data_IF_661893244855
#
_entry.id   IF_661893244855
#
_cell.length_a   1.000
_cell.length_b   1.000
_cell.length_c   1.000
_cell.angle_alpha   90.00
_cell.angle_beta   90.00
_cell.angle_gamma   90.00
#
_symmetry.space_group_name_H-M   'P 1'
#
loop_
_entity.id
_entity.type
_entity.pdbx_description
1 polymer ?
#
# COMPACT_ATOMS: atom_id res chain seq x y z
N UNK A 1 13.31 36.94 6.71
CA UNK A 1 14.26 36.31 6.70
C UNK A 1 15.52 36.94 6.34
N UNK A 2 15.82 37.38 5.09
CA UNK A 2 17.14 37.90 5.05
C UNK A 2 17.22 39.48 5.65
N UNK A 3 16.51 40.04 6.12
CA UNK A 3 16.19 40.93 7.22
C UNK A 3 16.51 40.87 8.42
N UNK A 4 15.88 40.05 9.19
CA UNK A 4 16.04 39.93 10.55
C UNK A 4 15.97 38.34 10.72
N UNK A 5 16.39 37.59 10.20
CA UNK A 5 17.14 35.80 10.35
C UNK A 5 15.68 35.56 10.36
N UNK A 6 15.91 34.09 11.06
CA UNK A 6 14.75 32.99 11.97
C UNK A 6 15.19 32.40 13.10
N UNK A 7 13.81 32.41 13.56
CA UNK A 7 13.90 32.25 14.87
C UNK A 7 14.24 30.60 15.00
N UNK A 8 13.96 29.72 13.91
CA UNK A 8 13.61 28.79 14.04
C UNK A 8 14.54 27.83 12.76
N UNK A 9 15.59 27.27 12.71
CA UNK A 9 16.58 26.98 11.77
C UNK A 9 15.46 25.99 11.01
N UNK A 10 14.92 25.07 11.74
CA UNK A 10 14.21 23.53 11.35
C UNK A 10 12.85 23.85 11.11
N UNK A 11 11.83 23.85 10.17
CA UNK A 11 10.75 24.62 9.72
C UNK A 11 9.67 23.38 8.90
N UNK A 12 10.53 22.20 7.95
CA UNK A 12 9.54 21.95 7.41
C UNK A 12 9.74 20.36 7.31
N UNK A 13 8.64 19.64 7.89
CA UNK A 13 9.13 17.85 8.00
C UNK A 13 8.12 17.33 7.21
N UNK A 14 7.69 15.98 6.82
CA UNK A 14 6.73 15.26 6.66
C UNK A 14 6.42 14.34 7.72
N UNK A 15 5.31 14.27 8.44
CA UNK A 15 4.73 13.41 9.66
C UNK A 15 4.12 12.15 8.76
N UNK A 16 3.70 11.09 9.45
CA UNK A 16 3.10 9.98 9.28
C UNK A 16 2.09 10.45 9.40
N UNK A 17 0.88 11.70 9.87
CA UNK A 17 -0.39 11.71 10.26
C UNK A 17 -1.32 10.54 10.83
N UNK A 18 -0.83 9.92 11.47
CA UNK A 18 -1.63 8.20 11.54
C UNK A 18 -2.91 9.03 12.61
N UNK A 19 -2.80 10.17 12.86
CA UNK A 19 -4.13 10.51 14.06
C UNK A 19 -4.78 11.37 13.53
N UNK A 20 -3.83 12.70 12.95
CA UNK A 20 -4.40 13.99 12.42
C UNK A 20 -5.30 13.66 11.15
N UNK A 21 -4.85 12.80 10.35
CA UNK A 21 -5.51 12.19 9.08
C UNK A 21 -7.04 12.02 9.35
N UNK A 22 -7.27 10.77 10.70
CA UNK A 22 -8.24 10.41 11.25
C UNK A 22 -9.75 11.59 11.46
N UNK A 23 -9.36 12.78 12.23
CA UNK A 23 -9.25 14.02 12.50
C UNK A 23 -10.17 14.86 11.04
N UNK A 24 -9.26 15.05 10.57
CA UNK A 24 -9.26 15.38 9.10
C UNK A 24 -10.10 14.97 7.80
N UNK A 25 -10.35 13.54 8.27
CA UNK A 25 -11.16 13.00 6.79
C UNK A 25 -10.33 12.60 5.39
N UNK A 26 -9.00 12.43 6.06
CA UNK A 26 -7.87 12.13 4.56
C UNK A 26 -7.14 10.97 4.83
N UNK A 27 -6.69 10.52 4.02
CA UNK A 27 -5.54 9.59 3.54
C UNK A 27 -4.50 10.07 4.66
N UNK A 28 -4.14 8.95 5.57
CA UNK A 28 -2.05 9.34 6.11
C UNK A 28 -1.43 8.89 5.01
N UNK A 29 -0.64 10.15 5.85
CA UNK A 29 0.55 10.29 5.17
C UNK A 29 0.86 10.26 3.18
N UNK A 30 1.84 10.78 2.69
CA UNK A 30 2.11 11.50 1.37
C UNK A 30 2.11 10.39 0.62
N UNK A 31 2.12 8.72 0.58
CA UNK A 31 2.18 8.22 -0.19
C UNK A 31 0.80 7.52 -0.88
N UNK A 32 0.78 6.61 -1.72
CA UNK A 32 -0.05 5.84 -1.99
C UNK A 32 -1.08 5.15 -1.05
N UNK A 33 -2.26 5.00 -1.09
CA UNK A 33 -3.22 4.33 0.02
C UNK A 33 -2.90 2.91 -0.60
N UNK A 34 -2.54 2.28 0.91
CA UNK A 34 -2.02 0.55 1.68
C UNK A 34 -3.12 -0.64 0.51
N UNK A 35 -4.50 -0.08 0.81
CA UNK A 35 -5.82 -0.61 0.48
C UNK A 35 -6.72 0.10 0.36
N UNK A 36 -7.84 0.19 -0.71
CA UNK A 36 -9.01 0.96 -1.05
C UNK A 36 -10.81 0.59 -0.63
N UNK A 37 -10.21 -1.09 0.28
CA UNK A 37 -11.05 -1.75 0.93
C UNK A 37 -10.46 -2.32 2.26
N UNK A 38 -10.73 -1.75 3.49
CA UNK A 38 -9.86 -2.21 4.83
C UNK A 38 -10.64 -2.24 6.37
N UNK A 39 -10.57 -3.20 6.92
CA UNK A 39 -11.07 -2.69 8.30
C UNK A 39 -10.35 -1.99 9.33
N UNK A 40 -10.15 -1.54 9.91
CA UNK A 40 -9.59 -0.69 10.84
C UNK A 40 -10.35 -0.84 12.06
N UNK A 41 -9.66 -1.95 13.09
CA UNK A 41 -10.17 -2.09 14.54
C UNK A 41 -9.58 -1.27 15.51
N UNK A 42 -10.25 -0.89 16.41
CA UNK A 42 -9.57 0.34 17.42
C UNK A 42 -10.51 -0.31 18.54
N UNK A 43 -10.02 0.46 20.19
CA UNK A 43 -10.72 0.15 21.43
C UNK A 43 -12.23 -0.05 21.69
N UNK A 44 -12.97 1.01 20.26
CA UNK A 44 -14.50 1.06 20.23
C UNK A 44 -14.95 0.65 19.39
N UNK A 45 -14.46 -0.47 18.41
CA UNK A 45 -14.79 -1.59 17.66
C UNK A 45 -14.11 -1.58 16.23
N UNK A 46 -14.77 -2.10 15.26
CA UNK A 46 -14.63 -2.20 13.91
C UNK A 46 -15.28 -1.61 12.97
N UNK A 47 -14.59 -0.79 12.09
CA UNK A 47 -15.09 0.21 10.94
C UNK A 47 -14.43 -0.80 9.83
N UNK A 48 -15.47 -0.82 8.50
CA UNK A 48 -14.76 -0.68 7.50
C UNK A 48 -14.58 0.39 6.52
N UNK A 49 -13.53 0.69 6.39
CA UNK A 49 -13.16 1.98 5.89
C UNK A 49 -12.78 1.87 4.51
N UNK A 50 -13.41 2.32 3.31
CA UNK A 50 -13.63 2.27 2.09
C UNK A 50 -12.79 3.53 1.03
N UNK A 51 -12.26 3.70 0.48
CA UNK A 51 -11.96 4.81 -0.49
C UNK A 51 -13.19 5.57 -1.32
N UNK A 52 -13.55 6.88 -0.48
CA UNK A 52 -14.61 7.85 -1.12
C UNK A 52 -14.74 7.84 -2.54
N UNK A 53 -13.55 8.21 -3.03
CA UNK A 53 -13.08 8.58 -4.61
C UNK A 53 -12.91 7.44 -5.22
N UNK A 54 -12.94 5.96 -5.13
CA UNK A 54 -12.84 4.92 -5.54
C UNK A 54 -14.88 4.83 -6.01
N UNK A 55 -15.61 5.12 -4.68
CA UNK A 55 -16.78 5.05 -4.63
C UNK A 55 -17.71 5.41 -5.73
N UNK A 56 -16.93 6.76 -5.19
CA UNK A 56 -17.35 7.85 -6.10
C UNK A 56 -17.38 7.57 -8.24
N UNK A 57 -16.38 7.03 -8.69
CA UNK A 57 -16.09 6.86 -10.15
C UNK A 57 -16.33 5.73 -10.25
N UNK A 58 -16.97 4.30 -9.61
CA UNK A 58 -17.12 3.06 -9.79
C UNK A 58 -19.12 3.81 -10.27
N UNK A 59 -19.82 4.17 -9.25
CA UNK A 59 -20.86 4.85 -9.77
C UNK A 59 -21.17 5.61 -10.55
N UNK A 60 -20.36 6.34 -10.78
CA UNK A 60 -20.42 7.68 -12.60
C UNK A 60 -20.35 6.62 -13.32
N UNK A 61 -19.61 5.56 -13.71
CA UNK A 61 -19.47 4.29 -14.62
C UNK A 61 -20.49 2.89 -14.25
N UNK A 62 -21.45 3.12 -13.58
CA UNK A 62 -22.17 2.08 -13.48
C UNK A 62 -21.75 0.80 -12.79
N UNK A 63 -20.35 0.77 -11.70
CA UNK A 63 -20.09 -0.49 -12.00
C UNK A 63 -19.82 -0.77 -9.96
N UNK A 64 -20.69 0.26 -9.26
CA UNK A 64 -21.39 -0.13 -8.04
C UNK A 64 -22.22 -0.90 -7.62
N UNK A 65 -21.82 -2.04 -7.66
CA UNK A 65 -23.37 -3.04 -7.06
C UNK A 65 -22.36 -3.99 -6.19
N UNK A 66 -23.32 -4.63 -5.34
CA UNK A 66 -23.07 -5.76 -4.63
C UNK A 66 -21.88 -6.96 -4.71
N UNK A 67 -21.67 -6.96 -6.30
CA UNK A 67 -20.51 -7.90 -6.85
C UNK A 67 -19.37 -7.25 -6.65
N UNK A 68 -19.00 -5.83 -7.44
CA UNK A 68 -18.01 -5.06 -7.00
C UNK A 68 -17.74 -4.82 -5.59
N UNK A 69 -18.28 -5.10 -4.40
CA UNK A 69 -18.09 -4.81 -3.04
C UNK A 69 -17.58 -6.11 -2.20
N UNK A 70 -18.36 -7.61 -3.40
CA UNK A 70 -17.82 -8.39 -3.07
C UNK A 70 -16.01 -8.74 -3.28
N UNK A 71 -15.94 -8.25 -5.05
CA UNK A 71 -14.72 -8.53 -5.84
C UNK A 71 -13.76 -7.76 -4.81
N UNK A 72 -13.87 -6.72 -4.33
CA UNK A 72 -13.30 -5.71 -3.29
C UNK A 72 -12.35 -6.46 -2.33
N UNK A 73 -14.16 -6.68 -1.47
CA UNK A 73 -13.06 -7.77 0.13
C UNK A 73 -12.46 -9.26 -0.49
N UNK A 74 -12.70 -9.59 -1.57
CA UNK A 74 -11.71 -10.60 -1.80
C UNK A 74 -10.13 -10.02 -2.53
N UNK A 75 -10.25 -9.68 -3.31
CA UNK A 75 -9.15 -8.86 -3.55
C UNK A 75 -8.35 -7.57 -2.50
N UNK A 76 -8.85 -7.94 -1.08
CA UNK A 76 -8.29 -6.62 -0.60
C UNK A 76 -8.18 -5.43 -0.25
N UNK A 77 -9.25 -5.00 -1.65
CA UNK A 77 -8.92 -3.53 -1.92
C UNK A 77 -8.23 -3.16 -3.27
N UNK A 78 -7.68 -4.28 -3.93
CA UNK A 78 -7.13 -4.50 -5.29
C UNK A 78 -7.87 -4.57 -6.56
N UNK A 79 -8.11 -3.58 -7.55
CA UNK A 79 -8.63 -3.28 -8.78
C UNK A 79 -8.08 -4.06 -9.68
N UNK A 80 -6.83 -4.69 -9.47
CA UNK A 80 -6.38 -5.36 -10.47
C UNK A 80 -6.45 -6.89 -11.25
N UNK A 81 -7.14 -7.22 -10.81
CA UNK A 81 -7.34 -8.68 -10.86
C UNK A 81 -9.10 -8.62 -11.46
N UNK A 82 -9.87 -7.08 -10.93
CA UNK A 82 -11.26 -6.99 -11.40
C UNK A 82 -11.65 -6.71 -12.62
N UNK A 83 -12.02 -7.76 -13.98
CA UNK A 83 -11.70 -7.54 -15.22
C UNK A 83 -12.73 -6.20 -15.99
N UNK A 84 -13.92 -6.60 -15.07
CA UNK A 84 -15.23 -5.44 -15.17
C UNK A 84 -14.62 -4.00 -15.02
N UNK A 85 -13.40 -3.79 -14.64
CA UNK A 85 -12.77 -2.61 -13.96
C UNK A 85 -11.95 -1.39 -15.41
N UNK A 86 -12.09 -0.78 -15.87
CA UNK A 86 -11.31 0.11 -16.58
C UNK A 86 -9.74 -0.09 -16.30
N UNK A 87 -8.96 -0.23 -17.03
CA UNK A 87 -7.28 -0.01 -16.33
C UNK A 87 -6.77 1.40 -16.70
N UNK A 88 -7.86 2.66 -17.21
CA UNK A 88 -7.45 3.98 -16.21
C UNK A 88 -7.51 3.74 -14.55
N UNK A 89 -8.60 3.09 -14.62
CA UNK A 89 -9.15 3.14 -12.48
C UNK A 89 -8.45 2.26 -11.78
N UNK A 90 -7.90 1.24 -12.47
CA UNK A 90 -6.99 0.18 -11.91
C UNK A 90 -5.70 0.86 -11.85
N UNK A 91 -5.05 2.01 -12.89
CA UNK A 91 -3.57 2.51 -12.39
C UNK A 91 -3.79 3.69 -11.46
N UNK A 92 -5.78 4.33 -11.58
CA UNK A 92 -5.40 5.51 -10.64
C UNK A 92 -5.67 5.01 -9.21
N UNK A 93 -6.43 3.69 -8.95
CA UNK A 93 -6.07 3.59 -7.60
C UNK A 93 -5.49 1.88 -7.13
N UNK A 94 -4.25 2.43 -8.16
CA UNK A 94 -3.25 1.39 -7.72
C UNK A 94 -3.03 1.36 -6.03
N UNK A 95 -3.07 0.02 -5.32
CA UNK A 95 -2.25 -0.18 -4.14
C UNK A 95 -1.13 0.46 -3.57
N UNK A 96 -0.68 0.76 -2.60
CA UNK A 96 1.13 0.63 -2.41
C UNK A 96 1.85 -0.54 -2.77
N UNK A 97 1.58 -1.52 -2.52
CA UNK A 97 2.11 -2.96 -2.64
C UNK A 97 2.15 -3.16 -4.48
N UNK A 98 1.30 -2.55 -4.57
CA UNK A 98 1.30 -2.70 -6.54
C UNK A 98 2.00 -1.57 -7.06
N UNK A 99 2.78 -0.35 -6.60
CA UNK A 99 3.35 0.48 -6.98
C UNK A 99 4.65 -0.19 -7.10
N UNK A 100 5.42 -0.27 -8.15
CA UNK A 100 6.94 -0.60 -7.64
C UNK A 100 7.77 0.72 -6.78
N UNK A 101 8.47 0.20 -5.36
CA UNK A 101 8.93 0.82 -4.15
C UNK A 101 10.38 1.77 -4.85
N UNK A 102 10.50 1.32 -5.94
CA UNK A 102 11.67 2.79 -6.08
C UNK A 102 11.08 4.02 -6.33
N UNK A 103 9.34 4.01 -6.95
CA UNK A 103 9.30 5.19 -7.53
C UNK A 103 8.58 5.76 -5.99
N UNK A 104 8.19 5.15 -4.82
CA UNK A 104 8.14 5.81 -3.81
C UNK A 104 9.53 6.43 -2.93
N UNK A 105 10.74 6.14 -3.34
CA UNK A 105 11.79 6.49 -3.06
C UNK A 105 12.21 7.34 -4.26
N UNK A 106 12.12 7.40 -5.46
CA UNK A 106 12.33 8.85 -5.90
C UNK A 106 11.22 9.68 -5.85
N UNK A 107 10.68 9.63 -5.37
CA UNK A 107 9.33 10.54 -5.04
C UNK A 107 9.73 11.60 -3.71
N UNK A 108 9.78 10.77 -2.92
CA UNK A 108 10.93 10.99 -1.19
C UNK A 108 12.20 11.79 -1.51
N UNK A 109 12.92 11.30 -2.51
CA UNK A 109 13.99 12.03 -2.78
C UNK A 109 14.14 13.44 -3.68
N UNK A 110 13.16 13.46 -4.31
CA UNK A 110 12.62 14.76 -4.78
C UNK A 110 12.37 15.56 -4.51
N UNK A 111 11.06 15.40 -2.61
CA UNK A 111 11.00 16.08 -2.00
C UNK A 111 11.66 16.57 -0.95
N UNK A 112 12.90 16.01 -0.28
CA UNK A 112 13.71 15.89 0.71
C UNK A 112 14.48 17.40 -0.19
N UNK A 113 14.43 17.60 -0.91
CA UNK A 113 15.90 18.72 -1.10
C UNK A 113 14.87 20.20 -1.20
N UNK A 114 13.32 19.73 -0.54
CA UNK A 114 12.80 21.28 -0.43
C UNK A 114 11.70 21.26 1.30
N UNK A 115 12.05 19.94 1.92
CA UNK A 115 12.27 20.15 3.28
C UNK A 115 13.69 20.08 3.81
N UNK A 116 13.77 20.80 5.00
CA UNK A 116 15.06 21.01 6.04
C UNK A 116 15.06 19.86 6.96
N UNK A 117 14.04 19.24 7.11
CA UNK A 117 13.97 18.13 8.66
C UNK A 117 14.03 16.59 7.27
N UNK A 118 13.28 15.92 8.07
CA UNK A 118 13.27 14.57 7.36
C UNK A 118 12.00 14.06 6.88
N UNK A 119 11.84 13.34 6.35
CA UNK A 119 10.06 12.61 5.93
C UNK A 119 10.07 11.38 6.13
N UNK A 120 8.68 11.11 7.01
CA UNK A 120 8.42 9.94 7.42
C UNK A 120 8.36 8.64 6.22
N UNK A 121 8.75 8.44 5.59
CA UNK A 121 8.35 7.57 4.24
C UNK A 121 8.36 6.49 4.70
N UNK A 122 7.14 5.94 4.45
CA UNK A 122 6.74 4.27 4.44
C UNK A 122 7.16 3.64 3.41
N UNK A 123 7.45 2.40 3.55
CA UNK A 123 7.84 1.62 2.23
C UNK A 123 7.26 0.42 2.32
N UNK A 124 6.74 -0.07 1.02
CA UNK A 124 5.37 -1.23 0.68
C UNK A 124 6.52 -2.07 -0.53
N UNK A 125 6.65 -3.83 0.08
CA UNK A 125 6.95 -4.41 -0.99
C UNK A 125 6.26 -5.65 -0.62
N UNK A 126 5.72 -6.17 -1.84
CA UNK A 126 4.60 -7.27 -1.77
C UNK A 126 5.54 -8.54 -1.55
N UNK A 127 6.46 -8.83 -2.25
CA UNK A 127 7.52 -10.08 -1.69
C UNK A 127 8.76 -9.14 -1.64
N UNK A 128 8.78 -9.49 -0.30
CA UNK A 128 9.98 -9.55 0.80
C UNK A 128 11.27 -10.64 0.27
N UNK A 129 12.44 -10.20 0.32
CA UNK A 129 13.58 -10.96 0.09
C UNK A 129 14.66 -10.18 0.36
N UNK A 130 15.84 -10.76 1.01
CA UNK A 130 17.03 -9.92 1.27
C UNK A 130 17.42 -9.05 0.51
N UNK A 131 17.90 -9.69 -0.88
CA UNK A 131 18.27 -8.80 -2.18
C UNK A 131 17.70 -7.98 -2.05
N UNK A 132 16.11 -7.36 -2.15
CA UNK A 132 15.32 -6.93 -2.58
C UNK A 132 15.38 -5.43 -1.88
N UNK A 133 15.42 -5.72 0.00
CA UNK A 133 15.75 -5.47 0.98
C UNK A 133 16.91 -4.69 0.95
N UNK A 134 17.94 -5.60 0.21
CA UNK A 134 19.45 -4.67 0.55
C UNK A 134 19.71 -3.49 -0.75
N UNK A 135 19.26 -3.70 -1.73
CA UNK A 135 19.15 -2.88 -3.05
C UNK A 135 17.78 -2.02 -2.67
N UNK A 136 16.82 -1.73 -1.56
CA UNK A 136 15.91 -0.27 -1.39
C UNK A 136 16.53 0.08 -0.63
N UNK A 137 17.09 -0.26 0.69
CA UNK A 137 18.17 0.87 1.31
C UNK A 137 19.39 1.27 0.65
N UNK A 138 20.24 0.67 -0.36
CA UNK A 138 21.30 0.82 -0.72
C UNK A 138 20.74 2.23 -1.46
N UNK A 139 19.32 2.27 -2.80
CA UNK A 139 19.26 3.06 -3.29
C UNK A 139 18.55 4.49 -2.16
N UNK A 140 17.65 3.96 -1.61
CA UNK A 140 17.10 5.09 -0.29
C UNK A 140 18.42 6.03 0.23
N UNK A 141 19.55 5.38 0.37
CA UNK A 141 20.65 6.23 0.67
C UNK A 141 21.63 7.08 -0.10
N UNK A 142 21.52 6.19 -1.38
CA UNK A 142 22.31 6.89 -2.89
C UNK A 142 21.64 8.21 -2.78
N UNK A 143 20.09 7.86 -3.34
CA UNK A 143 19.06 8.99 -3.24
C UNK A 143 19.48 10.10 -2.29
N UNK A 144 19.88 10.08 -1.66
CA UNK A 144 19.96 10.94 -0.17
C UNK A 144 18.85 11.21 0.72
N UNK A 145 18.17 10.15 0.94
CA UNK A 145 16.83 9.84 1.57
C UNK A 145 17.51 10.47 3.30
N UNK A 146 17.16 11.30 4.05
CA UNK A 146 17.91 11.22 5.58
C UNK A 146 17.04 10.12 6.26
N UNK A 147 15.86 9.38 6.13
CA UNK A 147 14.89 8.70 7.02
C UNK A 147 14.30 7.96 5.97
N UNK A 148 13.73 6.61 6.08
CA UNK A 148 12.30 5.92 6.08
C UNK A 148 11.95 5.83 7.49
N UNK A 149 10.45 5.25 7.21
CA UNK A 149 9.66 5.31 8.40
C UNK A 149 9.20 3.31 8.49
N UNK A 150 8.18 3.15 8.58
CA UNK A 150 7.74 1.46 8.13
C UNK A 150 7.99 1.11 7.17
N UNK A 151 8.59 -0.34 6.67
CA UNK A 151 9.03 -1.41 6.10
C UNK A 151 7.31 -2.45 6.26
N UNK A 152 6.77 -2.22 5.22
CA UNK A 152 5.24 -2.83 5.41
C UNK A 152 5.40 -4.12 4.13
N UNK A 153 5.18 -5.34 4.61
CA UNK A 153 5.31 -6.39 3.79
C UNK A 153 4.23 -7.38 3.93
N UNK A 154 3.53 -8.13 2.73
CA UNK A 154 2.39 -9.02 2.68
C UNK A 154 2.79 -10.20 3.06
N UNK A 155 2.09 -10.94 4.00
CA UNK A 155 2.62 -12.51 4.73
C UNK A 155 2.53 -13.09 3.78
N UNK A 156 3.47 -14.04 3.79
CA UNK A 156 3.67 -15.25 2.61
C UNK A 156 2.12 -16.31 2.87
N UNK A 157 1.55 -16.27 3.93
CA UNK A 157 0.55 -17.21 4.39
C UNK A 157 -0.68 -16.26 3.81
N UNK A 158 -1.40 -16.34 2.63
CA UNK A 158 -2.80 -16.22 2.39
C UNK A 158 -3.65 -16.77 3.66
N UNK A 159 -4.64 -15.86 4.23
CA UNK A 159 -5.57 -16.63 4.91
C UNK A 159 -6.77 -17.21 3.97
N UNK A 160 -6.93 -18.33 3.88
CA UNK A 160 -8.30 -19.42 3.29
C UNK A 160 -9.59 -18.31 3.11
N UNK A 161 -9.57 -17.93 1.79
CA UNK A 161 -10.80 -17.12 1.52
C UNK A 161 -11.94 -17.49 1.64
N UNK A 162 -12.85 -17.64 2.35
CA UNK A 162 -13.93 -18.48 2.36
C UNK A 162 -14.76 -17.77 1.42
N UNK A 163 -15.35 -19.00 0.46
CA UNK A 163 -15.94 -19.15 -0.83
C UNK A 163 -17.39 -18.96 0.06
N UNK A 164 -17.93 -17.60 -0.47
CA UNK A 164 -19.34 -17.54 -0.29
C UNK A 164 -20.18 -18.07 -0.73
N UNK A 165 -21.14 -19.17 -0.41
CA UNK A 165 -21.95 -20.39 -0.95
C UNK A 165 -22.94 -18.75 -1.79
N UNK A 166 -23.32 -18.91 -3.04
CA UNK A 166 -24.30 -18.14 -3.52
C UNK A 166 -24.19 -16.92 -4.15
N UNK A 167 -23.31 -15.96 -4.52
CA UNK A 167 -22.94 -14.63 -5.05
C UNK A 167 -22.04 -15.32 -6.67
N UNK A 168 -22.50 -15.43 -6.96
CA UNK A 168 -21.70 -15.16 -8.94
C UNK A 168 -20.72 -14.18 -8.64
N UNK A 169 -19.53 -14.60 -8.46
CA UNK A 169 -18.74 -13.61 -8.35
C UNK A 169 -17.83 -13.82 -10.13
N UNK A 170 -17.86 -13.00 -10.76
CA UNK A 170 -16.85 -12.55 -11.67
C UNK A 170 -15.85 -12.98 -12.12
N UNK A 171 -14.83 -12.91 -10.69
CA UNK A 171 -13.40 -13.72 -10.78
C UNK A 171 -12.80 -14.62 -9.75
N UNK A 172 -13.84 -15.86 -9.55
CA UNK A 172 -13.21 -17.28 -9.42
C UNK A 172 -13.30 -17.77 -10.47
N UNK A 173 -12.66 -17.53 -11.17
CA UNK A 173 -11.47 -18.62 -12.03
C UNK A 173 -10.89 -19.10 -10.90
N UNK A 174 -10.99 -20.15 -10.49
CA UNK A 174 -9.52 -21.44 -9.79
C UNK A 174 -8.58 -20.96 -10.29
N UNK A 175 -7.71 -20.36 -9.94
CA UNK A 175 -6.25 -20.33 -9.77
C UNK A 175 -6.08 -21.53 -9.21
N UNK A 176 -5.35 -22.67 -10.00
CA UNK A 176 -5.35 -23.90 -9.26
C UNK A 176 -4.17 -23.43 -8.38
N UNK A 177 -3.91 -23.82 -6.79
CA UNK A 177 -3.14 -23.22 -5.70
C UNK A 177 -1.92 -23.70 -6.37
N UNK A 178 -0.83 -22.96 -6.89
CA UNK A 178 0.54 -22.84 -7.25
C UNK A 178 1.09 -23.56 -5.88
N UNK A 179 1.33 -24.88 -5.82
CA UNK A 179 1.83 -25.95 -4.84
C UNK A 179 2.89 -24.73 -4.01
N UNK A 180 2.49 -25.02 -3.05
CA UNK A 180 2.95 -23.69 -1.66
C UNK A 180 4.41 -24.45 -1.49
N UNK A 181 5.46 -23.87 -1.92
CA UNK A 181 7.03 -23.86 -1.72
C UNK A 181 6.73 -24.26 -0.25
N UNK A 182 6.88 -25.12 0.08
CA UNK A 182 7.38 -25.73 1.48
C UNK A 182 8.43 -25.48 1.95
N UNK A 183 8.75 -24.78 2.67
CA UNK A 183 10.02 -24.65 3.17
C UNK A 183 10.63 -25.99 3.10
N UNK A 184 11.80 -26.76 2.68
CA UNK A 184 12.01 -27.69 2.89
C UNK A 184 13.44 -27.20 3.65
N UNK A 185 13.48 -27.84 5.55
CA UNK A 185 14.86 -28.11 5.83
C UNK A 185 16.24 -28.73 5.38
N UNK A 186 15.75 -29.07 4.14
CA UNK A 186 16.93 -30.04 3.52
C UNK A 186 17.15 -29.39 1.95
N UNK A 187 16.82 -28.31 1.56
CA UNK A 187 17.26 -27.85 0.64
C UNK A 187 17.88 -26.56 0.30
N UNK A 188 18.94 -26.53 0.12
CA UNK A 188 20.40 -25.13 0.82
C UNK A 188 20.37 -24.64 -0.34
N UNK A 189 19.67 -24.20 -0.98
CA UNK A 189 19.13 -22.99 -2.54
C UNK A 189 18.23 -22.35 -1.75
N UNK A 190 17.18 -23.13 -0.82
CA UNK A 190 15.92 -22.23 0.23
C UNK A 190 16.13 -20.38 0.22
N UNK A 191 15.80 -20.16 -0.62
CA UNK A 191 15.74 -17.94 -0.26
C UNK A 191 15.09 -18.15 1.03
N UNK A 192 14.04 -18.95 1.09
CA UNK A 192 13.50 -18.08 2.23
C UNK A 192 13.66 -18.25 3.93
N UNK A 193 14.66 -19.36 3.91
CA UNK A 193 15.44 -19.40 5.07
C UNK A 193 16.61 -18.92 5.46
N UNK A 194 16.93 -17.81 4.64
CA UNK A 194 18.54 -17.00 4.86
C UNK A 194 18.24 -15.46 5.29
#
# INVERSE_FOLDING_TARGET
>A
VIKDGMRNSNCMAIAPTATISNICGVAQSIEPTYQNLFVKSNMSGEFTVINPYLVKDLKLLGLWDAVMLNDLKYYDGSLQKIERVPDSLKQLYATAFEIPTHWLVEAGSRRQKWIDQSQSLNLYMAQASGKKLDELYKNIWLKGLKTSYYLRTMGATHTEKATLEGSHLNSVQSDTPASGLSCSILDPDCESCQ
#
